data_IF_641459764102
#
_entry.id   IF_641459764102
#
_cell.length_a   1.000
_cell.length_b   1.000
_cell.length_c   1.000
_cell.angle_alpha   90.00
_cell.angle_beta   90.00
_cell.angle_gamma   90.00
#
_symmetry.space_group_name_H-M   'P 1'
#
loop_
_entity.id
_entity.type
_entity.pdbx_description
1 polymer ?
#
# COMPACT_ATOMS: atom_id res chain seq x y z
N UNK A 1 -6.15 -3.45 -11.28
CA UNK A 1 -6.60 -3.63 -12.98
C UNK A 1 -6.81 -2.19 -13.61
N UNK A 2 -6.61 -2.63 -14.59
CA UNK A 2 -6.68 -1.70 -15.77
C UNK A 2 -7.85 -2.16 -17.03
N UNK A 3 -8.61 -0.56 -17.84
CA UNK A 3 -9.38 -1.05 -17.98
C UNK A 3 -9.13 -0.37 -19.75
N UNK A 4 -10.36 -0.69 -20.76
CA UNK A 4 -9.89 0.06 -21.99
C UNK A 4 -10.02 1.27 -21.99
N UNK A 5 -8.84 2.08 -22.93
CA UNK A 5 -9.12 3.80 -23.00
C UNK A 5 -10.40 4.27 -23.76
N UNK A 6 -10.50 5.60 -22.46
CA UNK A 6 -11.85 6.15 -22.67
C UNK A 6 -11.15 7.81 -23.36
N UNK A 7 -11.75 8.44 -23.47
CA UNK A 7 -11.63 9.95 -23.34
C UNK A 7 -11.30 10.62 -21.87
N UNK A 8 -10.06 10.78 -21.70
CA UNK A 8 -9.77 11.46 -20.74
C UNK A 8 -10.72 12.60 -19.84
N UNK A 9 -10.67 12.22 -18.37
CA UNK A 9 -12.11 13.19 -18.13
C UNK A 9 -12.28 13.43 -16.97
N UNK A 10 -10.75 12.38 -16.21
CA UNK A 10 -10.43 12.12 -14.70
C UNK A 10 -8.79 12.87 -14.66
N UNK A 11 -8.83 14.08 -14.01
CA UNK A 11 -7.19 14.82 -13.41
C UNK A 11 -6.68 14.89 -12.22
N UNK A 12 -7.37 13.85 -11.60
CA UNK A 12 -6.94 13.71 -10.26
C UNK A 12 -6.99 11.87 -9.97
N UNK A 13 -6.48 11.49 -8.86
CA UNK A 13 -6.10 10.29 -8.38
C UNK A 13 -7.50 10.49 -6.80
N UNK A 14 -8.22 9.98 -7.16
CA UNK A 14 -9.33 9.62 -6.26
C UNK A 14 -9.31 8.12 -5.29
N UNK A 15 -9.12 8.48 -4.16
CA UNK A 15 -8.90 7.34 -2.95
C UNK A 15 -10.13 7.57 -1.96
N UNK A 16 -10.91 6.68 -2.10
CA UNK A 16 -11.81 5.85 -1.15
C UNK A 16 -11.55 5.04 0.17
N UNK A 17 -11.72 6.05 1.23
CA UNK A 17 -11.11 5.36 2.74
C UNK A 17 -12.20 4.25 3.17
N UNK A 18 -13.77 4.51 3.07
CA UNK A 18 -14.64 3.75 3.13
C UNK A 18 -14.76 2.89 2.38
N UNK A 19 -15.36 3.06 0.97
CA UNK A 19 -15.43 1.92 0.14
C UNK A 19 -13.69 1.17 -0.30
N UNK A 20 -12.91 1.40 0.54
CA UNK A 20 -11.83 1.12 0.21
C UNK A 20 -11.33 0.72 -1.63
N UNK A 21 -11.32 2.16 -2.54
CA UNK A 21 -11.13 2.20 -3.71
C UNK A 21 -9.80 2.75 -4.02
N UNK A 22 -9.32 2.89 -5.18
CA UNK A 22 -8.81 3.71 -5.64
C UNK A 22 -9.05 3.53 -7.37
N UNK A 23 -8.92 4.95 -7.88
CA UNK A 23 -9.29 5.26 -9.45
C UNK A 23 -8.36 6.39 -9.42
N UNK A 24 -7.38 6.05 -11.16
CA UNK A 24 -7.13 7.34 -11.27
C UNK A 24 -6.73 7.18 -13.42
N UNK A 25 -6.66 7.89 -13.99
CA UNK A 25 -7.05 7.95 -15.46
C UNK A 25 -5.68 8.26 -15.66
N UNK A 26 -4.80 7.65 -17.00
CA UNK A 26 -4.03 7.91 -17.58
C UNK A 26 -4.03 8.71 -18.77
N UNK A 27 -2.98 9.47 -19.20
CA UNK A 27 -3.12 10.21 -20.26
C UNK A 27 -3.51 9.84 -21.68
N UNK A 28 -3.41 8.36 -22.02
CA UNK A 28 -4.03 7.48 -23.11
C UNK A 28 -5.67 7.30 -22.78
N UNK A 29 -5.95 7.34 -21.54
CA UNK A 29 -7.11 7.33 -21.35
C UNK A 29 -8.13 5.91 -20.37
N UNK A 30 -6.91 4.77 -20.35
CA UNK A 30 -7.24 3.76 -19.39
C UNK A 30 -7.04 4.34 -17.89
N UNK A 31 -8.03 3.35 -17.25
CA UNK A 31 -8.28 3.48 -15.46
C UNK A 31 -7.66 2.84 -14.79
N UNK A 32 -7.16 3.33 -14.18
CA UNK A 32 -5.76 2.12 -13.54
C UNK A 32 -6.58 2.24 -12.12
N UNK A 33 -6.95 1.54 -11.49
CA UNK A 33 -8.27 1.25 -10.63
C UNK A 33 -7.57 -0.07 -9.52
N UNK A 34 -7.78 0.11 -8.30
CA UNK A 34 -7.23 -0.55 -6.86
C UNK A 34 -8.22 -0.64 -5.69
N UNK A 35 -8.28 -1.58 -4.94
CA UNK A 35 -9.03 -1.84 -3.66
C UNK A 35 -8.04 -3.21 -2.96
N UNK A 36 -8.08 -2.75 -1.64
CA UNK A 36 -8.38 -3.67 -0.79
C UNK A 36 -7.04 -4.85 -0.65
N UNK A 37 -6.95 -5.23 0.53
CA UNK A 37 -5.66 -6.56 0.47
C UNK A 37 -6.85 -7.94 0.99
N UNK A 38 -6.14 -8.99 0.46
CA UNK A 38 -7.22 -10.08 1.28
C UNK A 38 -6.95 -10.37 2.22
N UNK A 39 -8.40 -11.22 3.37
CA UNK A 39 -8.65 -11.29 4.90
C UNK A 39 -7.36 -11.59 5.48
N UNK A 40 -6.56 -12.85 4.61
CA UNK A 40 -5.92 -13.74 4.69
C UNK A 40 -4.87 -13.46 4.27
N UNK A 41 -3.41 -14.22 4.91
CA UNK A 41 -2.12 -14.24 4.54
C UNK A 41 -2.16 -15.32 3.51
N UNK A 42 -1.70 -15.08 2.08
CA UNK A 42 -0.98 -15.84 1.17
C UNK A 42 -0.10 -15.49 0.29
N UNK A 43 0.23 -16.57 -0.72
CA UNK A 43 1.36 -15.92 -1.48
C UNK A 43 0.69 -16.20 -2.88
N UNK A 44 -0.47 -16.18 -3.28
CA UNK A 44 -0.95 -16.01 -4.91
C UNK A 44 -1.06 -14.50 -5.31
N UNK A 45 -0.53 -14.52 -6.09
CA UNK A 45 -0.30 -13.21 -7.07
C UNK A 45 -1.36 -13.08 -8.21
N UNK A 46 -2.06 -14.28 -7.84
CA UNK A 46 -3.20 -14.30 -8.89
C UNK A 46 -4.80 -13.14 -8.31
N UNK A 47 -5.22 -12.32 -9.15
CA UNK A 47 -6.14 -11.38 -8.38
C UNK A 47 -7.29 -12.54 -8.96
N UNK A 48 -8.28 -12.13 -8.22
CA UNK A 48 -9.87 -13.15 -8.27
C UNK A 48 -11.11 -12.95 -8.55
N UNK A 49 -11.66 -13.16 -8.81
CA UNK A 49 -13.85 -12.87 -8.98
C UNK A 49 -13.58 -11.82 -8.06
N UNK A 50 -14.02 -12.34 -6.85
CA UNK A 50 -14.60 -11.33 -6.02
C UNK A 50 -13.94 -10.45 -5.65
N UNK A 51 -12.18 -9.80 -6.25
CA UNK A 51 -11.90 -8.58 -5.89
C UNK A 51 -12.33 -7.84 -7.23
N UNK A 52 -12.74 -8.30 -8.32
CA UNK A 52 -13.63 -8.01 -9.08
C UNK A 52 -15.37 -7.39 -8.94
N UNK A 53 -15.84 -8.16 -8.14
CA UNK A 53 -17.33 -7.75 -8.60
C UNK A 53 -17.29 -6.80 -7.24
N UNK A 54 -16.58 -6.66 -5.88
CA UNK A 54 -16.36 -5.45 -4.85
C UNK A 54 -16.24 -4.44 -5.53
N UNK A 55 -14.81 -4.30 -6.66
CA UNK A 55 -14.62 -3.33 -7.12
C UNK A 55 -15.76 -2.60 -7.81
N UNK A 56 -16.09 -3.88 -8.51
CA UNK A 56 -16.73 -3.06 -9.37
C UNK A 56 -18.29 -2.41 -9.08
N UNK A 57 -18.63 -3.14 -7.65
CA UNK A 57 -20.00 -2.57 -7.02
C UNK A 57 -19.55 -0.97 -6.34
N UNK A 58 -18.03 -0.98 -5.41
CA UNK A 58 -18.08 0.22 -5.12
C UNK A 58 -17.89 1.09 -6.18
N UNK A 59 -16.95 1.16 -7.10
CA UNK A 59 -16.60 2.22 -8.11
C UNK A 59 -17.78 2.90 -8.56
N UNK A 60 -18.58 1.63 -8.75
CA UNK A 60 -20.20 2.23 -9.89
C UNK A 60 -21.01 2.93 -8.88
N UNK A 61 -21.05 2.70 -7.21
CA UNK A 61 -21.33 3.89 -6.23
C UNK A 61 -21.01 5.46 -6.78
N UNK A 62 -19.70 5.68 -6.64
CA UNK A 62 -18.96 6.59 -6.72
C UNK A 62 -19.24 7.14 -8.23
N UNK A 63 -18.94 6.25 -9.29
CA UNK A 63 -19.01 6.76 -10.64
C UNK A 63 -19.79 5.87 -11.63
N UNK A 64 -20.85 6.11 -11.63
CA UNK A 64 -22.50 5.22 -12.42
C UNK A 64 -22.07 5.30 -13.65
N UNK A 65 -21.00 6.56 -14.40
CA UNK A 65 -20.63 7.05 -15.48
C UNK A 65 -20.05 5.35 -16.28
N UNK A 66 -19.07 4.70 -15.41
CA UNK A 66 -18.59 3.84 -15.65
C UNK A 66 -19.22 2.16 -16.10
N UNK A 67 -20.02 2.12 -15.98
CA UNK A 67 -21.47 0.45 -16.04
C UNK A 67 -21.14 0.26 -16.99
N UNK A 68 -20.41 0.58 -18.37
CA UNK A 68 -20.05 -0.28 -19.37
C UNK A 68 -18.70 -0.06 -19.90
N UNK A 69 -17.75 0.10 -18.97
CA UNK A 69 -16.41 0.34 -18.87
C UNK A 69 -16.00 -1.46 -18.96
N UNK A 70 -15.12 -1.78 -20.00
CA UNK A 70 -14.67 -3.03 -20.02
C UNK A 70 -13.35 -3.17 -19.49
N UNK A 71 -12.83 -4.54 -18.25
CA UNK A 71 -11.37 -4.46 -17.81
C UNK A 71 -10.85 -5.09 -18.70
N UNK A 72 -9.93 -4.90 -19.18
CA UNK A 72 -8.61 -5.34 -19.82
C UNK A 72 -7.62 -6.37 -19.17
N UNK A 73 -7.90 -5.86 -17.97
CA UNK A 73 -6.33 -6.75 -16.90
C UNK A 73 -6.73 -6.66 -15.56
N UNK A 74 -6.48 -7.56 -15.20
CA UNK A 74 -5.96 -7.70 -13.11
C UNK A 74 -4.92 -8.29 -13.20
N UNK A 75 -4.44 -8.16 -11.96
CA UNK A 75 -3.53 -8.56 -11.41
C UNK A 75 -3.56 -8.31 -9.64
N UNK A 76 -2.61 -8.98 -9.19
CA UNK A 76 -2.53 -8.73 -7.48
C UNK A 76 -0.96 -8.91 -7.22
N UNK A 77 -0.42 -8.57 -6.46
CA UNK A 77 1.25 -8.32 -5.46
C UNK A 77 0.89 -8.62 -4.34
N UNK A 78 2.19 -9.00 -3.46
CA UNK A 78 1.85 -9.40 -2.67
C UNK A 78 2.52 -8.57 -1.75
N UNK A 79 1.94 -7.88 -0.38
CA UNK A 79 2.10 -7.08 0.68
C UNK A 79 3.03 -7.44 1.90
N UNK A 80 3.57 -7.14 2.10
CA UNK A 80 4.64 -7.63 3.40
C UNK A 80 3.92 -6.56 5.13
N UNK A 81 2.69 -6.65 5.14
CA UNK A 81 1.76 -6.62 6.50
C UNK A 81 2.65 -7.06 7.53
N UNK A 82 3.02 -5.96 8.68
CA UNK A 82 3.45 -6.10 10.06
C UNK A 82 2.35 -6.11 10.77
N UNK A 83 2.53 -6.41 11.83
CA UNK A 83 1.25 -6.24 13.16
C UNK A 83 0.68 -5.07 13.56
N UNK A 84 1.53 -4.17 13.27
CA UNK A 84 0.89 -2.83 13.41
C UNK A 84 0.52 -1.90 11.81
N UNK A 85 0.78 -2.51 11.20
CA UNK A 85 0.32 -1.92 9.81
C UNK A 85 1.59 -0.54 9.26
N UNK A 86 2.81 -0.80 10.14
CA UNK A 86 3.79 0.35 9.83
C UNK A 86 4.88 -0.54 9.70
N UNK A 87 5.66 0.40 8.85
CA UNK A 87 7.39 -0.64 8.58
C UNK A 87 8.30 -0.83 10.15
N UNK A 88 9.11 -1.24 8.98
CA UNK A 88 10.37 -1.69 10.25
C UNK A 88 11.27 -0.75 9.64
N UNK A 89 12.22 0.05 10.21
CA UNK A 89 13.18 0.74 9.69
C UNK A 89 14.17 0.68 10.88
N UNK A 90 15.07 -0.22 10.81
CA UNK A 90 15.81 -0.63 12.06
C UNK A 90 17.29 -1.13 11.97
N UNK A 91 17.88 -1.21 12.71
CA UNK A 91 19.08 -2.33 12.69
C UNK A 91 18.55 -3.12 13.49
N UNK A 92 19.21 -4.34 13.17
CA UNK A 92 19.05 -5.23 14.57
C UNK A 92 19.63 -5.72 15.32
N UNK A 93 19.98 -5.30 17.02
CA UNK A 93 20.95 -5.05 17.68
C UNK A 93 22.00 -6.63 17.75
N UNK A 94 21.00 -8.18 17.85
CA UNK A 94 21.04 -8.97 17.75
C UNK A 94 22.71 -9.41 16.86
N UNK A 95 22.95 -8.50 15.31
CA UNK A 95 23.02 -8.97 14.57
C UNK A 95 24.36 -7.18 14.10
N UNK A 96 25.50 -7.44 14.48
CA UNK A 96 25.97 -6.77 13.89
C UNK A 96 26.19 -6.23 12.68
N UNK A 97 25.97 -5.02 11.83
CA UNK A 97 25.63 -4.10 10.52
C UNK A 97 24.40 -4.34 10.12
N UNK A 98 23.51 -5.33 10.57
CA UNK A 98 22.40 -6.21 9.96
C UNK A 98 21.26 -5.07 10.39
N UNK A 99 20.64 -4.30 8.68
CA UNK A 99 19.50 -3.87 9.22
C UNK A 99 18.53 -4.00 8.36
N UNK A 100 17.66 -3.43 8.43
CA UNK A 100 16.26 -3.94 7.85
C UNK A 100 15.22 -2.64 7.62
N UNK A 101 14.54 -2.27 6.54
CA UNK A 101 14.11 -1.80 5.99
C UNK A 101 12.71 -2.57 5.20
N UNK A 102 11.63 -2.89 5.70
CA UNK A 102 10.75 -3.47 4.95
C UNK A 102 9.48 -3.54 5.41
N UNK A 103 8.15 -4.42 5.60
CA UNK A 103 6.84 -4.33 6.19
C UNK A 103 6.34 -2.78 5.60
N UNK A 104 6.52 -2.53 4.45
CA UNK A 104 6.42 -1.07 3.78
C UNK A 104 4.34 -1.48 3.45
N UNK A 105 4.01 -2.82 3.51
CA UNK A 105 2.64 -3.29 3.11
C UNK A 105 2.22 -2.02 1.75
N UNK A 106 1.25 -1.12 1.91
CA UNK A 106 0.91 -1.02 0.13
C UNK A 106 1.58 1.21 0.23
N UNK A 107 2.50 1.35 0.85
CA UNK A 107 2.83 2.49 0.99
C UNK A 107 4.09 3.11 0.69
N UNK A 108 5.17 1.79 0.20
CA UNK A 108 6.56 1.90 0.21
C UNK A 108 7.14 3.00 -0.73
N UNK A 109 6.38 3.02 -1.92
CA UNK A 109 6.50 3.75 -3.03
C UNK A 109 7.00 5.13 -3.33
N UNK A 110 5.55 5.65 -2.20
CA UNK A 110 5.86 7.12 -1.76
C UNK A 110 6.86 7.23 -1.04
N UNK A 111 6.51 6.39 -0.19
CA UNK A 111 7.96 6.34 1.05
C UNK A 111 9.01 6.45 0.94
N UNK A 112 9.45 5.76 -0.42
CA UNK A 112 10.77 5.55 -0.69
C UNK A 112 12.22 6.40 -0.39
N UNK A 113 11.73 7.81 -0.72
CA UNK A 113 12.64 8.98 -0.42
C UNK A 113 12.97 9.18 0.72
N UNK A 114 12.05 9.33 1.14
CA UNK A 114 12.20 9.61 3.20
C UNK A 114 12.68 8.46 3.85
N UNK A 115 12.45 7.21 3.73
CA UNK A 115 12.83 6.12 3.69
C UNK A 115 14.15 5.62 4.09
N UNK A 116 14.38 6.14 2.63
CA UNK A 116 16.12 5.67 1.85
C UNK A 116 16.93 6.96 2.45
N UNK A 117 16.33 8.14 2.73
CA UNK A 117 17.00 9.03 3.10
C UNK A 117 17.66 9.15 4.88
N UNK A 118 16.41 8.26 5.39
CA UNK A 118 17.19 8.11 7.19
C UNK A 118 17.39 6.80 7.37
N UNK A 119 17.22 5.82 6.29
CA UNK A 119 18.37 4.61 6.64
C UNK A 119 19.60 5.04 6.64
N UNK A 120 20.04 5.67 4.99
CA UNK A 120 21.45 6.23 4.96
C UNK A 120 21.80 6.65 6.48
N UNK A 121 21.64 7.70 6.45
CA UNK A 121 21.79 8.29 8.16
C UNK A 121 22.03 7.20 9.05
N UNK A 122 21.16 6.41 8.80
CA UNK A 122 21.37 5.05 10.33
C UNK A 122 22.33 4.57 9.89
N UNK A 123 22.68 4.05 8.94
CA UNK A 123 24.13 3.39 8.41
C UNK A 123 25.44 3.85 8.23
N UNK A 124 25.35 5.22 8.07
CA UNK A 124 26.40 6.16 7.94
C UNK A 124 26.60 6.33 9.35
N UNK A 125 26.15 7.03 10.37
CA UNK A 125 26.27 7.09 11.39
C UNK A 125 26.14 6.51 12.81
N UNK A 126 26.00 5.29 12.42
CA UNK A 126 25.23 4.25 13.49
C UNK A 126 24.59 4.16 14.37
N UNK A 127 23.66 5.40 14.05
CA UNK A 127 22.88 5.86 15.25
C UNK A 127 20.89 6.57 14.80
N UNK A 128 20.07 5.29 15.41
CA UNK A 128 18.82 5.82 14.34
C UNK A 128 18.56 7.33 14.36
N UNK A 129 17.51 8.02 13.36
CA UNK A 129 17.36 8.81 13.34
C UNK A 129 16.16 9.20 13.97
N UNK A 130 15.77 10.63 14.51
CA UNK A 130 14.80 10.73 15.56
C UNK A 130 13.45 9.83 14.80
N UNK A 131 13.38 10.65 13.25
CA UNK A 131 11.98 10.50 12.34
C UNK A 131 11.55 8.81 12.65
N UNK A 132 12.45 7.89 12.46
CA UNK A 132 12.50 6.62 12.25
C UNK A 132 12.49 5.86 13.77
N UNK A 133 13.19 6.62 14.59
CA UNK A 133 12.72 5.96 15.80
C UNK A 133 11.66 4.94 16.30
N UNK A 134 10.06 5.64 16.10
CA UNK A 134 9.34 4.84 16.26
C UNK A 134 8.84 3.60 15.53
N UNK A 135 9.94 3.63 14.77
CA UNK A 135 9.85 2.10 13.71
C UNK A 135 10.55 1.05 14.15
N UNK A 136 11.37 1.22 14.80
CA UNK A 136 12.69 0.33 15.28
C UNK A 136 11.49 -1.39 15.49
N UNK A 137 12.59 -2.54 14.96
CA UNK A 137 12.66 -3.92 15.06
C UNK A 137 11.46 -3.75 16.77
N UNK A 138 12.05 -3.26 17.79
CA UNK A 138 11.78 -3.78 19.06
C UNK A 138 10.90 -3.17 19.72
N UNK A 139 9.91 -2.63 19.10
CA UNK A 139 8.56 -1.45 19.06
C UNK A 139 7.79 -2.65 19.58
N UNK A 140 8.13 -4.47 18.94
CA UNK A 140 6.89 -5.69 19.18
C UNK A 140 7.16 -5.65 20.20
N UNK A 141 8.29 -6.35 20.83
CA UNK A 141 8.85 -6.74 21.93
C UNK A 141 8.56 -6.16 23.38
N UNK A 142 8.14 -4.54 22.93
CA UNK A 142 8.23 -3.79 23.77
C UNK A 142 6.26 -3.04 24.29
N UNK A 143 5.93 -3.60 23.02
CA UNK A 143 4.73 -3.57 23.07
C UNK A 143 4.63 -1.73 22.74
N UNK A 144 5.45 -1.34 22.15
CA UNK A 144 5.18 0.33 21.41
C UNK A 144 4.72 0.15 20.15
N UNK A 145 3.38 -0.53 19.83
CA UNK A 145 3.00 -0.17 18.73
C UNK A 145 2.59 1.21 18.05
N UNK A 146 3.10 1.20 16.72
CA UNK A 146 2.80 2.37 15.33
C UNK A 146 1.64 2.27 14.84
N UNK A 147 0.41 2.71 15.58
CA UNK A 147 -0.73 2.76 14.58
C UNK A 147 -0.99 3.30 13.90
N UNK A 148 -0.97 2.88 12.53
CA UNK A 148 -1.41 3.30 11.30
C UNK A 148 -2.54 3.29 10.32
N UNK A 149 -3.38 4.37 10.94
CA UNK A 149 -4.72 4.86 10.86
C UNK A 149 -5.24 4.78 9.43
N UNK A 150 -4.54 4.47 8.51
CA UNK A 150 -4.62 5.17 6.94
C UNK A 150 -4.39 3.59 6.82
N UNK A 151 -3.58 2.44 7.00
CA UNK A 151 -3.61 1.14 6.54
C UNK A 151 -4.49 0.14 7.57
N UNK A 152 -5.10 0.31 8.69
CA UNK A 152 -5.96 0.14 9.59
C UNK A 152 -7.46 0.38 8.90
N UNK A 153 -7.45 1.13 7.85
CA UNK A 153 -9.10 1.34 7.26
C UNK A 153 -9.22 0.18 6.26
N UNK A 154 -7.99 -0.74 5.77
CA UNK A 154 -8.09 -1.83 4.73
C UNK A 154 -8.39 -2.92 5.32
N UNK A 155 -8.14 -3.60 6.29
CA UNK A 155 -8.47 -4.64 6.78
C UNK A 155 -10.04 -4.58 7.75
N UNK A 156 -10.87 -3.77 7.86
CA UNK A 156 -12.13 -3.91 9.08
C UNK A 156 -13.24 -4.33 7.55
#
# INVERSE_FOLDING_TARGET
MVTQSYKPWLHHVVVSGTLHIYLSQTDRGELVCGNGIDTYPHYGMRSTLGFLESYAAHVLELFPVLHNVAVQRQWAGLCDMTPDYSPIISQIDEIDGFYVNGGWGTYGFKASPASGYNTAQMVANRKTPEMIEPFRYNRFAENRLVGEKAAASVGS
#
